data_IF_940048656215
#
_entry.id   IF_940048656215
#
_cell.length_a   1.000
_cell.length_b   1.000
_cell.length_c   1.000
_cell.angle_alpha   90.00
_cell.angle_beta   90.00
_cell.angle_gamma   90.00
#
_symmetry.space_group_name_H-M   'P 1'
#
loop_
_entity.id
_entity.type
_entity.pdbx_description
1 polymer ?
#
# COMPACT_ATOMS: atom_id res chain seq x y z
N UNK A 1 73.12 -61.73 1.76
CA UNK A 1 72.10 -61.89 2.63
C UNK A 1 70.83 -60.38 2.20
N UNK A 2 70.40 -60.68 1.30
CA UNK A 2 68.95 -59.49 1.70
C UNK A 2 67.54 -59.79 2.07
N UNK A 3 67.70 -59.77 3.28
CA UNK A 3 66.26 -59.55 4.02
C UNK A 3 64.93 -58.66 3.05
N UNK A 4 64.59 -59.43 2.19
CA UNK A 4 63.57 -58.66 1.53
C UNK A 4 62.53 -58.16 2.83
N UNK A 5 62.01 -57.21 3.55
CA UNK A 5 61.31 -56.44 4.09
C UNK A 5 60.14 -56.61 3.20
N UNK A 6 58.61 -57.82 4.04
CA UNK A 6 57.52 -57.02 3.11
C UNK A 6 56.87 -56.05 3.61
N UNK A 7 56.23 -55.56 2.61
CA UNK A 7 55.76 -53.73 2.85
C UNK A 7 54.47 -54.54 3.68
N UNK A 8 54.77 -53.77 5.11
CA UNK A 8 53.70 -54.17 6.62
C UNK A 8 52.42 -53.21 5.75
N UNK A 9 51.01 -53.96 6.21
CA UNK A 9 49.55 -52.95 5.20
C UNK A 9 49.77 -52.16 6.37
N UNK A 10 50.41 -51.78 7.36
CA UNK A 10 50.54 -50.69 8.27
C UNK A 10 51.06 -49.51 7.62
N UNK A 11 51.80 -49.20 7.10
CA UNK A 11 52.38 -48.27 6.29
C UNK A 11 51.53 -47.54 4.94
N UNK A 12 50.36 -48.11 5.13
CA UNK A 12 49.28 -47.49 3.91
C UNK A 12 48.11 -47.02 4.44
N UNK A 13 47.78 -46.97 5.89
CA UNK A 13 46.93 -46.16 6.79
C UNK A 13 47.68 -45.12 7.58
N UNK A 14 49.16 -45.50 7.58
CA UNK A 14 50.30 -44.18 8.06
C UNK A 14 49.89 -42.68 7.21
N UNK A 15 49.96 -43.09 5.31
CA UNK A 15 50.14 -42.48 5.03
C UNK A 15 48.59 -41.33 4.50
N UNK A 16 47.05 -42.14 4.86
CA UNK A 16 46.12 -41.87 4.48
C UNK A 16 45.51 -40.78 6.02
N UNK A 17 46.43 -40.65 7.40
CA UNK A 17 45.90 -40.11 8.19
C UNK A 17 46.07 -38.57 7.77
N UNK A 18 47.17 -37.95 7.45
CA UNK A 18 46.95 -36.73 6.98
C UNK A 18 46.24 -36.16 5.76
N UNK A 19 45.61 -36.69 4.97
CA UNK A 19 45.15 -36.49 4.14
C UNK A 19 43.54 -36.83 4.72
N UNK A 20 43.07 -37.78 5.59
CA UNK A 20 41.96 -37.58 6.61
C UNK A 20 41.77 -36.29 6.88
N UNK A 21 42.89 -36.04 7.86
CA UNK A 21 42.68 -34.66 8.69
C UNK A 21 42.61 -33.90 8.14
N UNK A 22 43.42 -33.03 6.32
CA UNK A 22 42.85 -32.15 5.89
C UNK A 22 41.59 -31.89 5.69
N UNK A 23 40.80 -33.09 4.74
CA UNK A 23 39.63 -33.33 4.30
C UNK A 23 38.91 -32.98 5.55
N UNK A 24 39.10 -33.37 6.80
CA UNK A 24 38.12 -33.00 7.84
C UNK A 24 38.06 -31.39 8.34
N UNK A 25 39.42 -31.11 8.18
CA UNK A 25 39.46 -29.57 8.58
C UNK A 25 38.82 -28.70 7.09
N UNK A 26 38.89 -29.12 6.15
CA UNK A 26 38.37 -28.29 5.05
C UNK A 26 36.73 -29.02 5.24
N UNK A 27 35.97 -29.53 5.90
CA UNK A 27 35.08 -30.02 6.23
C UNK A 27 34.20 -29.60 6.75
N UNK A 28 35.33 -28.92 7.93
CA UNK A 28 34.84 -28.19 9.16
C UNK A 28 34.71 -26.99 8.81
N UNK A 29 35.68 -26.27 7.91
CA UNK A 29 35.34 -25.00 7.02
C UNK A 29 34.33 -25.14 6.56
N UNK A 30 34.04 -25.70 5.75
CA UNK A 30 32.98 -25.44 5.01
C UNK A 30 31.71 -25.69 5.77
N UNK A 31 32.12 -26.35 6.40
CA UNK A 31 30.19 -26.40 7.45
C UNK A 31 30.11 -25.22 8.36
N UNK A 32 31.07 -24.33 8.85
CA UNK A 32 31.23 -23.50 9.47
C UNK A 32 30.61 -21.96 8.61
N UNK A 33 31.10 -22.05 7.39
CA UNK A 33 30.94 -20.91 6.23
C UNK A 33 29.35 -21.35 5.41
N UNK A 34 28.72 -22.14 5.57
CA UNK A 34 27.59 -22.64 5.57
C UNK A 34 26.67 -22.51 6.68
N UNK A 35 26.89 -22.40 7.58
CA UNK A 35 26.17 -22.21 9.23
C UNK A 35 26.05 -20.62 8.90
N UNK A 36 27.29 -19.87 9.03
CA UNK A 36 27.60 -18.60 9.17
C UNK A 36 26.31 -17.74 8.04
N UNK A 37 26.60 -18.31 6.64
CA UNK A 37 25.70 -17.78 5.87
C UNK A 37 23.79 -18.14 5.85
N UNK A 38 23.76 -19.31 6.38
CA UNK A 38 22.57 -19.44 6.95
C UNK A 38 21.81 -18.14 8.13
N UNK A 39 23.11 -17.90 8.45
CA UNK A 39 22.07 -17.01 9.55
C UNK A 39 22.02 -15.78 8.86
N UNK A 40 23.17 -15.09 8.43
CA UNK A 40 23.29 -14.02 7.62
C UNK A 40 22.03 -13.80 6.79
N UNK A 41 21.18 -14.72 6.11
CA UNK A 41 20.60 -14.75 5.37
C UNK A 41 19.17 -14.88 6.01
N UNK A 42 19.14 -15.71 7.32
CA UNK A 42 17.48 -15.07 7.95
C UNK A 42 17.77 -14.22 8.78
N UNK A 43 18.95 -13.39 9.25
CA UNK A 43 18.38 -11.85 9.87
C UNK A 43 18.32 -10.97 8.88
N UNK A 44 19.04 -11.14 7.38
CA UNK A 44 18.32 -10.14 6.23
C UNK A 44 16.76 -10.56 6.09
N UNK A 45 16.04 -11.73 6.01
CA UNK A 45 14.67 -12.00 6.19
C UNK A 45 14.56 -10.94 7.13
N UNK A 46 14.76 -11.22 8.18
CA UNK A 46 13.97 -10.59 9.45
C UNK A 46 13.61 -9.19 9.47
N UNK A 47 15.09 -8.33 9.32
CA UNK A 47 15.33 -6.80 8.52
C UNK A 47 14.33 -6.81 7.43
N UNK A 48 14.29 -7.33 7.05
CA UNK A 48 13.26 -6.81 5.71
C UNK A 48 11.93 -6.97 5.86
N UNK A 49 11.56 -8.10 6.92
CA UNK A 49 9.96 -8.38 7.23
C UNK A 49 9.92 -7.16 8.36
N UNK A 50 10.39 -6.90 9.01
CA UNK A 50 10.53 -5.49 10.07
C UNK A 50 9.97 -4.26 9.46
N UNK A 51 10.71 -3.97 8.44
CA UNK A 51 10.77 -3.03 7.35
C UNK A 51 9.37 -3.23 6.92
N UNK A 52 8.96 -3.86 6.51
CA UNK A 52 7.86 -3.99 5.51
C UNK A 52 6.40 -3.32 6.75
N UNK A 53 7.06 -4.39 7.36
CA UNK A 53 5.46 -4.26 9.15
C UNK A 53 5.54 -2.51 9.18
N UNK A 54 6.35 -2.07 9.29
CA UNK A 54 6.95 -1.04 9.84
C UNK A 54 6.08 0.15 8.74
N UNK A 55 7.00 -0.11 7.42
CA UNK A 55 6.09 0.50 6.35
C UNK A 55 4.35 1.14 6.16
N UNK A 56 3.98 -0.84 6.56
CA UNK A 56 2.69 -1.30 6.54
C UNK A 56 1.99 -0.09 7.40
N UNK A 57 2.55 -0.16 8.75
CA UNK A 57 2.09 0.81 9.81
C UNK A 57 2.01 2.03 9.71
N UNK A 58 3.06 2.05 9.10
CA UNK A 58 3.02 4.06 8.85
C UNK A 58 1.88 4.28 7.93
N UNK A 59 2.25 3.98 6.76
CA UNK A 59 0.97 3.86 5.76
C UNK A 59 -0.67 3.49 6.11
N UNK A 60 -0.36 2.58 7.32
CA UNK A 60 -2.08 2.93 7.86
C UNK A 60 -2.42 3.81 8.62
N UNK A 61 -1.48 4.12 9.26
CA UNK A 61 -1.61 5.89 10.44
C UNK A 61 -2.05 7.06 9.32
N UNK A 62 -1.30 7.49 8.35
CA UNK A 62 -1.59 8.46 7.33
C UNK A 62 -2.61 8.39 6.40
N UNK A 63 -3.28 6.83 6.18
CA UNK A 63 -4.47 6.72 5.63
C UNK A 63 -5.86 7.32 6.46
N UNK A 64 -5.68 6.50 7.88
CA UNK A 64 -6.77 6.35 8.55
C UNK A 64 -6.46 8.44 9.25
N UNK A 65 -5.71 9.16 9.45
CA UNK A 65 -5.24 10.26 9.36
C UNK A 65 -6.03 11.51 8.24
N UNK A 66 -5.89 10.69 7.01
CA UNK A 66 -5.87 11.40 5.91
C UNK A 66 -7.48 11.41 5.95
N UNK A 67 -7.90 9.79 6.14
CA UNK A 67 -9.40 9.41 5.86
C UNK A 67 -10.22 10.89 7.28
N UNK A 68 -9.60 10.70 8.26
CA UNK A 68 -10.08 11.81 9.80
C UNK A 68 -9.79 13.13 8.95
N UNK A 69 -9.50 13.33 7.93
CA UNK A 69 -9.59 15.53 7.66
C UNK A 69 -10.94 14.96 6.50
N UNK A 70 -11.05 14.11 5.81
CA UNK A 70 -12.16 14.57 4.54
C UNK A 70 -13.85 13.89 5.53
N UNK A 71 -13.36 12.93 6.88
CA UNK A 71 -14.99 12.95 7.58
C UNK A 71 -15.16 14.18 8.48
N UNK A 72 -13.99 14.88 8.46
CA UNK A 72 -14.05 16.32 8.82
C UNK A 72 -15.22 17.43 7.97
N UNK A 73 -14.37 17.24 7.02
CA UNK A 73 -14.61 18.10 5.86
C UNK A 73 -16.09 17.45 5.69
N UNK A 74 -17.07 16.31 5.61
CA UNK A 74 -17.61 15.82 5.39
C UNK A 74 -19.01 16.13 6.38
N UNK A 75 -18.52 16.02 7.46
CA UNK A 75 -19.14 16.73 8.97
C UNK A 75 -19.62 18.18 8.85
N UNK A 76 -19.22 18.95 8.21
CA UNK A 76 -19.25 19.87 8.29
C UNK A 76 -19.76 20.58 7.14
N UNK A 77 -19.90 19.57 5.97
CA UNK A 77 -20.90 19.96 4.86
C UNK A 77 -22.35 19.04 5.33
N UNK A 78 -22.29 18.08 6.04
CA UNK A 78 -23.87 17.72 6.79
C UNK A 78 -24.65 18.55 7.15
N UNK A 79 -23.30 19.16 8.03
CA UNK A 79 -24.34 19.94 9.20
C UNK A 79 -24.85 21.15 8.11
N UNK A 80 -24.04 21.48 7.38
CA UNK A 80 -24.84 22.48 6.40
C UNK A 80 -23.62 24.15 6.68
N UNK A 81 -22.91 23.82 7.59
CA UNK A 81 -21.99 24.55 8.23
C UNK A 81 -21.40 25.35 6.69
N UNK A 82 -21.05 24.61 5.52
CA UNK A 82 -20.11 25.02 4.63
C UNK A 82 -21.13 24.38 3.25
N UNK A 83 -21.24 25.59 2.45
CA UNK A 83 -21.77 25.74 0.90
C UNK A 83 -20.64 25.31 0.23
N UNK A 84 -20.89 24.94 -1.51
CA UNK A 84 -20.10 24.40 -2.41
C UNK A 84 -18.92 25.49 -2.67
N UNK A 85 -18.60 27.20 -2.38
CA UNK A 85 -17.80 27.69 -2.37
C UNK A 85 -16.94 27.76 -1.29
N UNK A 86 -17.36 27.13 -0.10
CA UNK A 86 -16.04 27.21 0.92
C UNK A 86 -15.91 25.56 1.12
N UNK A 87 -16.36 24.38 0.54
CA UNK A 87 -15.97 23.30 0.09
C UNK A 87 -14.80 23.48 -0.88
N UNK A 88 -15.00 24.24 -1.75
CA UNK A 88 -13.73 24.56 -2.73
C UNK A 88 -12.68 25.06 -1.91
N UNK A 89 -13.05 26.07 -1.27
CA UNK A 89 -11.87 26.57 -0.56
C UNK A 89 -11.03 25.93 0.35
N UNK A 90 -11.72 25.00 1.01
CA UNK A 90 -10.98 24.16 2.22
C UNK A 90 -10.62 22.75 1.57
N UNK A 91 -11.31 22.51 0.00
CA UNK A 91 -10.64 21.05 -0.62
C UNK A 91 -9.27 21.45 -1.28
N UNK A 92 -9.25 22.81 -1.77
CA UNK A 92 -8.01 23.16 -1.98
C UNK A 92 -6.75 23.57 -1.11
N UNK A 93 -7.34 23.89 0.27
CA UNK A 93 -6.11 23.81 0.77
C UNK A 93 -5.90 22.52 1.37
N UNK A 94 -6.83 21.27 1.25
CA UNK A 94 -6.78 19.93 1.85
C UNK A 94 -5.67 19.68 0.92
N UNK A 95 -5.65 19.54 -0.76
CA UNK A 95 -5.21 19.22 -2.24
C UNK A 95 -3.86 19.85 -2.26
N UNK A 96 -3.32 20.99 -1.29
CA UNK A 96 -2.31 21.71 -0.95
C UNK A 96 -1.58 21.38 -0.11
N UNK A 97 -2.27 21.09 1.03
CA UNK A 97 -1.55 20.66 2.16
C UNK A 97 -1.05 19.18 2.32
N UNK A 98 -1.76 18.51 1.54
CA UNK A 98 -1.55 16.87 1.35
C UNK A 98 -1.38 16.35 0.19
N UNK A 99 -0.27 16.43 -0.87
CA UNK A 99 0.04 15.80 -2.15
C UNK A 99 -0.51 14.50 -1.89
N UNK A 100 -0.68 13.61 -1.22
CA UNK A 100 -1.46 12.56 -1.48
C UNK A 100 -2.72 12.78 -1.88
N UNK A 101 -3.46 13.63 -1.58
CA UNK A 101 -4.93 14.20 -2.77
C UNK A 101 -4.67 14.30 -4.09
N UNK A 102 -5.26 13.54 -4.66
CA UNK A 102 -5.05 13.78 -6.64
C UNK A 102 -6.75 15.29 -6.59
N UNK A 103 -8.14 14.95 -5.90
CA UNK A 103 -9.16 15.75 -6.06
C UNK A 103 -9.81 14.94 -4.53
N UNK A 104 -10.30 16.06 -4.52
CA UNK A 104 -11.53 16.01 -3.60
C UNK A 104 -13.33 16.98 -4.23
N UNK A 105 -14.03 15.91 -4.15
CA UNK A 105 -15.32 16.25 -4.67
C UNK A 105 -16.56 16.25 -4.35
N UNK A 106 -17.30 16.81 -4.21
CA UNK A 106 -18.89 16.32 -3.47
C UNK A 106 -19.79 16.26 -4.29
N UNK A 107 -20.17 15.14 -4.45
CA UNK A 107 -21.71 14.58 -5.44
C UNK A 107 -22.70 14.29 -4.32
N UNK A 108 -23.71 14.76 -4.48
CA UNK A 108 -25.51 14.68 -4.03
C UNK A 108 -26.01 13.20 -3.90
N UNK A 109 -26.93 13.44 -2.94
CA UNK A 109 -27.64 12.25 -3.21
C UNK A 109 -28.44 11.75 -4.43
N UNK A 110 -28.36 12.78 -5.58
CA UNK A 110 -28.77 11.49 -7.04
C UNK A 110 -27.47 11.91 -7.73
N UNK A 111 -26.43 11.57 -7.35
CA UNK A 111 -25.25 11.39 -8.07
C UNK A 111 -25.02 12.73 -8.90
N UNK A 112 -25.52 14.11 -8.60
CA UNK A 112 -24.70 15.07 -9.41
C UNK A 112 -23.84 15.43 -8.55
N UNK A 113 -22.60 16.15 -9.38
CA UNK A 113 -20.83 16.70 -8.93
C UNK A 113 -21.82 18.30 -8.29
N UNK A 114 -21.68 18.86 -7.14
CA UNK A 114 -21.39 19.85 -6.77
C UNK A 114 -20.58 20.55 -6.73
N UNK A 115 -19.43 20.15 -6.44
CA UNK A 115 -18.05 20.47 -6.24
C UNK A 115 -17.07 19.95 -6.63
N UNK A 116 -16.50 20.13 -7.44
CA UNK A 116 -14.87 19.12 -7.51
C UNK A 116 -13.23 20.36 -7.22
N UNK A 117 -12.83 19.91 -6.92
CA UNK A 117 -11.15 20.20 -6.52
C UNK A 117 -10.19 19.36 -6.86
N UNK A 118 -9.40 19.52 -8.24
CA UNK A 118 -8.67 18.61 -8.48
C UNK A 118 -7.16 19.15 -8.48
N UNK A 119 -5.87 18.46 -7.89
CA UNK A 119 -4.67 19.05 -9.05
C UNK A 119 -4.03 19.25 -10.13
N UNK A 120 -4.43 20.08 -10.87
CA UNK A 120 -4.74 20.01 -12.45
C UNK A 120 -3.52 19.80 -13.39
N UNK A 121 -2.72 18.72 -13.20
CA UNK A 121 -1.79 18.49 -13.54
C UNK A 121 -2.18 16.52 -13.73
N UNK A 122 -2.66 16.35 -13.39
CA UNK A 122 -2.62 14.79 -13.37
C UNK A 122 -3.56 13.28 -14.06
N UNK A 123 -4.89 13.86 -14.12
CA UNK A 123 -5.92 12.96 -14.50
C UNK A 123 -6.72 14.38 -15.58
N UNK A 124 -7.41 13.20 -16.56
CA UNK A 124 -8.64 13.68 -17.33
C UNK A 124 -9.54 14.05 -16.88
N UNK A 125 -9.86 14.83 -15.79
CA UNK A 125 -11.19 14.85 -14.74
C UNK A 125 -12.28 15.20 -15.67
N UNK A 126 -12.04 15.11 -17.04
CA UNK A 126 -13.29 15.63 -17.61
C UNK A 126 -14.57 14.79 -17.33
N UNK A 127 -14.39 14.13 -16.21
CA UNK A 127 -15.78 12.94 -16.04
C UNK A 127 -16.35 13.95 -14.65
N UNK A 128 -15.54 14.68 -13.87
CA UNK A 128 -16.10 15.19 -12.46
C UNK A 128 -16.73 16.69 -12.83
N UNK A 129 -16.95 17.02 -13.62
CA UNK A 129 -16.84 18.66 -13.70
C UNK A 129 -18.36 18.80 -12.42
N UNK A 130 -18.40 20.10 -11.90
CA UNK A 130 -19.47 20.55 -11.32
C UNK A 130 -20.51 20.55 -12.25
N UNK A 131 -21.72 19.98 -11.88
CA UNK A 131 -23.45 19.86 -12.45
C UNK A 131 -23.73 19.01 -13.38
N UNK A 132 -22.21 17.73 -13.37
CA UNK A 132 -22.61 16.53 -14.38
C UNK A 132 -22.98 15.40 -13.63
N UNK A 133 -23.33 14.18 -13.92
CA UNK A 133 -23.63 13.29 -12.83
C UNK A 133 -23.08 12.33 -13.21
N UNK A 134 -22.66 11.25 -12.02
CA UNK A 134 -21.71 10.29 -11.98
C UNK A 134 -21.99 9.27 -12.87
N UNK A 135 -21.23 8.76 -13.64
CA UNK A 135 -20.92 7.95 -14.68
C UNK A 135 -21.36 6.70 -13.65
N UNK A 136 -21.64 5.59 -14.50
CA UNK A 136 -22.14 4.13 -14.20
C UNK A 136 -20.55 3.32 -14.44
N UNK A 137 -20.30 3.08 -13.47
CA UNK A 137 -18.82 2.21 -13.55
C UNK A 137 -18.36 1.53 -11.97
N UNK A 138 -17.10 1.69 -11.91
CA UNK A 138 -16.62 1.09 -10.65
C UNK A 138 -17.13 1.90 -9.43
N UNK A 139 -16.69 3.45 -9.87
CA UNK A 139 -16.80 4.67 -8.80
C UNK A 139 -18.51 4.62 -7.96
N UNK A 140 -19.23 4.26 -9.36
CA UNK A 140 -20.67 4.14 -8.93
C UNK A 140 -20.92 3.28 -7.70
N UNK A 141 -20.42 2.22 -7.67
CA UNK A 141 -20.18 0.67 -7.22
C UNK A 141 -19.97 1.06 -5.60
N UNK A 142 -18.70 1.76 -5.54
CA UNK A 142 -18.64 2.44 -4.58
C UNK A 142 -19.38 3.48 -3.87
N UNK A 143 -19.67 4.32 -4.52
CA UNK A 143 -21.17 5.23 -4.06
C UNK A 143 -22.17 4.96 -3.44
N UNK A 144 -22.91 3.71 -3.82
CA UNK A 144 -23.98 3.15 -3.93
C UNK A 144 -23.67 2.10 -2.52
N UNK A 145 -22.28 1.59 -2.14
CA UNK A 145 -21.99 0.74 -1.06
C UNK A 145 -21.45 1.94 -0.10
N UNK A 146 -20.87 3.19 -0.10
CA UNK A 146 -21.31 4.01 0.84
C UNK A 146 -22.10 4.29 1.38
N UNK A 147 -23.51 4.82 0.63
CA UNK A 147 -24.74 5.13 0.69
C UNK A 147 -25.45 3.94 1.30
N UNK A 148 -25.56 2.69 0.84
CA UNK A 148 -25.98 1.50 1.88
C UNK A 148 -25.77 1.39 3.23
N UNK A 149 -24.16 1.39 3.41
CA UNK A 149 -23.71 0.80 4.81
C UNK A 149 -23.08 2.39 5.73
N UNK A 150 -23.32 3.50 5.11
CA UNK A 150 -23.63 5.05 6.13
C UNK A 150 -22.25 4.42 6.50
N UNK A 151 -21.12 4.20 5.74
CA UNK A 151 -19.92 3.98 6.23
C UNK A 151 -18.38 4.60 5.07
N UNK A 152 -17.51 5.03 5.44
CA UNK A 152 -16.30 5.38 4.27
C UNK A 152 -16.34 3.72 3.60
N UNK A 153 -16.01 4.14 2.55
CA UNK A 153 -15.72 2.81 1.46
C UNK A 153 -14.50 3.32 1.00
N UNK A 154 -12.95 2.45 1.08
CA UNK A 154 -12.81 2.02 -0.42
C UNK A 154 -12.59 1.98 -1.36
N UNK A 155 -12.07 2.38 -2.46
CA UNK A 155 -12.50 1.93 -3.88
C UNK A 155 -11.49 1.82 -4.23
N UNK A 156 -10.61 1.13 -5.55
CA UNK A 156 -9.40 1.33 -6.40
C UNK A 156 -10.22 1.30 -7.90
N UNK A 157 -9.56 2.50 -8.35
CA UNK A 157 -10.33 2.68 -9.81
C UNK A 157 -9.29 2.57 -10.72
N UNK A 158 -9.06 2.32 -11.68
CA UNK A 158 -8.52 2.72 -12.51
C UNK A 158 -8.65 3.98 -13.38
N UNK A 159 -7.21 4.62 -13.52
CA UNK A 159 -7.15 6.48 -13.71
C UNK A 159 -7.37 6.68 -15.31
N UNK A 160 -7.22 5.42 -16.04
CA UNK A 160 -7.05 5.56 -17.57
C UNK A 160 -8.14 4.77 -18.08
N UNK A 161 -8.87 5.18 -19.39
CA UNK A 161 -9.90 3.65 -19.56
C UNK A 161 -8.48 3.35 -20.68
N UNK A 162 -7.77 3.32 -20.75
CA UNK A 162 -6.52 3.06 -21.49
C UNK A 162 -5.46 1.86 -21.08
N UNK A 163 -6.25 0.66 -21.32
CA UNK A 163 -5.67 -0.58 -20.39
C UNK A 163 -4.04 -1.08 -20.87
N UNK A 164 -3.54 0.21 -21.07
CA UNK A 164 -2.03 0.24 -21.00
C UNK A 164 -1.47 0.69 -20.08
N UNK A 165 -1.67 1.38 -19.08
CA UNK A 165 -0.95 2.33 -17.81
C UNK A 165 -2.16 1.81 -16.75
N UNK A 166 -1.53 1.77 -16.01
CA UNK A 166 -1.43 0.25 -14.96
C UNK A 166 -1.70 1.53 -13.67
N UNK A 167 -2.10 2.52 -13.98
CA UNK A 167 -2.05 3.53 -13.24
C UNK A 167 -3.72 3.62 -12.46
N UNK A 168 -3.50 2.56 -11.53
CA UNK A 168 -4.88 2.41 -10.61
C UNK A 168 -5.06 4.20 -8.77
N UNK A 169 -6.02 4.59 -8.76
CA UNK A 169 -6.13 5.41 -7.86
C UNK A 169 -7.43 4.88 -6.79
N UNK A 170 -6.54 5.15 -5.47
CA UNK A 170 -7.33 4.80 -4.71
C UNK A 170 -8.58 5.98 -4.57
N UNK A 171 -9.68 5.44 -4.23
CA UNK A 171 -11.03 6.35 -3.78
C UNK A 171 -11.12 6.22 -2.30
N UNK A 172 -11.26 7.16 -1.70
CA UNK A 172 -12.23 6.70 -0.15
C UNK A 172 -13.47 8.17 -0.34
N UNK A 173 -14.84 7.18 -0.44
CA UNK A 173 -16.22 7.48 -0.53
C UNK A 173 -16.30 7.62 1.14
N UNK A 174 -16.98 8.67 1.46
CA UNK A 174 -17.46 9.22 2.59
C UNK A 174 -18.70 9.95 2.57
N UNK A 175 -19.46 9.20 2.93
CA UNK A 175 -21.19 9.36 2.94
C UNK A 175 -21.71 10.57 3.83
N UNK A 176 -22.36 11.42 3.28
CA UNK A 176 -22.58 13.08 4.54
C UNK A 176 -24.14 12.14 4.59
N UNK A 177 -24.28 12.63 5.86
CA UNK A 177 -26.01 12.96 6.74
C UNK A 177 -26.58 13.76 6.29
N UNK A 178 -28.14 14.07 6.53
CA UNK A 178 -28.83 14.98 6.67
C UNK A 178 -29.00 15.31 8.32
N UNK A 179 -29.52 16.16 8.82
CA UNK A 179 -29.91 16.58 10.06
C UNK A 179 -31.25 15.36 10.81
N UNK A 180 -31.31 14.67 9.53
CA UNK A 180 -32.54 13.11 10.63
C UNK A 180 -31.57 11.94 10.00
N UNK A 181 -30.32 12.02 9.91
CA UNK A 181 -29.40 10.72 9.71
C UNK A 181 -29.56 10.20 8.50
N UNK A 182 -30.18 10.47 7.45
CA UNK A 182 -30.33 10.49 5.96
C UNK A 182 -29.39 10.47 5.00
N UNK A 183 -28.91 9.58 4.27
CA UNK A 183 -28.19 10.02 2.92
C UNK A 183 -28.30 11.28 2.62
N UNK A 184 -27.34 11.99 2.07
CA UNK A 184 -27.62 13.23 1.18
C UNK A 184 -26.09 13.24 0.51
N UNK A 185 -25.37 12.39 0.29
CA UNK A 185 -24.75 12.56 -0.46
C UNK A 185 -23.15 11.36 -0.32
N UNK A 186 -21.80 12.11 -1.05
CA UNK A 186 -20.60 11.48 -0.61
C UNK A 186 -19.79 12.99 -1.08
N UNK A 187 -18.66 12.50 -0.27
CA UNK A 187 -17.10 13.17 -0.68
C UNK A 187 -16.84 11.91 -0.50
N UNK A 188 -15.71 12.50 -1.88
CA UNK A 188 -14.86 11.17 -3.49
C UNK A 188 -13.43 11.91 -3.18
#
# INVERSE_FOLDING_TARGET
>A
WWVRQSPNRQDRFANLAPVAAVLLFLAAIASAFWYLRIEEVEREQEAIKRDVEYAQQRLRLRLLERQEQVMRLARDVSNREIKAEQFMVRAEALVQQYPEYQSLTWIDDRRRIIANQSVSSLLPSQHLRAGTVLKIGETESHYSLARDLMQPIYGRVDADDDKTNNNSVLQLHSPLSNDLGRFSGVIL
#
